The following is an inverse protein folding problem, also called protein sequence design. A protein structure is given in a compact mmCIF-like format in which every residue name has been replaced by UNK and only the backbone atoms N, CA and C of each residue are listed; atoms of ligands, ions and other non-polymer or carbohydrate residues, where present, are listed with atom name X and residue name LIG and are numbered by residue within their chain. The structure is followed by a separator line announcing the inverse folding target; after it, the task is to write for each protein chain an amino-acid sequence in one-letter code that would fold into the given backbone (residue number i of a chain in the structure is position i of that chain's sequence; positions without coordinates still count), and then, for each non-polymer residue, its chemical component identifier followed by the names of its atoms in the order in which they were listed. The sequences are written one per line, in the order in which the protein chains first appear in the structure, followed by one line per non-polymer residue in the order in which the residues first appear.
data_IF_101197864012
#
_entry.id   IF_101197864012
#
_cell.length_a   1.000
_cell.length_b   1.000
_cell.length_c   1.000
_cell.angle_alpha   90.00
_cell.angle_beta   90.00
_cell.angle_gamma   90.00
#
_symmetry.space_group_name_H-M   'P 1'
#
loop_
_entity.id
_entity.type
_entity.pdbx_description
1 polymer ?
#
# COMPACT_ATOMS: atom_id res chain seq x y z
N UNK A 1 24.15 0.24 -7.42
CA UNK A 1 23.95 0.02 -5.87
C UNK A 1 22.49 0.08 -5.98
N UNK A 2 21.81 0.70 -5.78
CA UNK A 2 20.07 1.19 -5.33
C UNK A 2 19.49 0.17 -6.57
N UNK A 3 19.35 0.38 -7.25
CA UNK A 3 18.97 -0.63 -8.37
C UNK A 3 18.58 -2.00 -8.47
N UNK A 4 20.26 -2.34 -7.82
CA UNK A 4 19.71 -3.98 -7.37
C UNK A 4 19.47 -4.07 -6.11
N UNK A 5 19.30 -3.34 -5.21
CA UNK A 5 18.46 -3.64 -3.99
C UNK A 5 17.05 -3.00 -4.28
N UNK A 6 16.31 -2.54 -4.73
CA UNK A 6 14.75 -2.50 -5.36
C UNK A 6 14.33 -3.70 -6.41
N UNK A 7 15.09 -4.38 -7.66
CA UNK A 7 14.65 -5.70 -7.82
C UNK A 7 14.79 -6.27 -7.15
N UNK A 8 15.87 -6.79 -5.86
CA UNK A 8 16.13 -7.54 -5.39
C UNK A 8 14.64 -7.40 -4.23
N UNK A 9 14.10 -6.78 -3.92
CA UNK A 9 12.55 -6.44 -3.01
C UNK A 9 11.98 -6.46 -4.21
N UNK A 10 11.33 -6.24 -5.42
CA UNK A 10 10.35 -6.70 -6.01
C UNK A 10 10.62 -8.01 -6.42
N UNK A 11 11.47 -8.56 -6.90
CA UNK A 11 11.26 -10.42 -7.14
C UNK A 11 10.86 -10.80 -5.61
N UNK A 12 11.66 -10.15 -4.81
CA UNK A 12 11.04 -11.35 -2.99
C UNK A 12 9.94 -11.74 -2.98
N UNK A 13 9.46 -9.59 -2.87
CA UNK A 13 8.06 -9.57 -2.52
C UNK A 13 7.04 -10.65 -3.67
N UNK A 14 7.03 -10.34 -4.92
CA UNK A 14 6.22 -11.03 -6.19
C UNK A 14 6.57 -12.17 -6.08
N UNK A 15 7.40 -13.07 -5.40
CA UNK A 15 7.43 -14.71 -4.96
C UNK A 15 7.49 -14.39 -3.82
N UNK A 16 7.30 -14.01 -2.66
CA UNK A 16 6.48 -14.55 -1.74
C UNK A 16 4.68 -14.36 -1.78
N UNK A 17 4.24 -13.03 -2.50
CA UNK A 17 2.79 -13.05 -2.60
C UNK A 17 2.49 -13.60 -3.55
N UNK A 18 2.50 -14.25 -4.68
CA UNK A 18 2.44 -15.18 -5.52
C UNK A 18 2.39 -16.87 -5.27
N UNK A 19 3.28 -17.05 -4.63
CA UNK A 19 4.35 -18.36 -3.73
C UNK A 19 2.98 -18.73 -2.06
N UNK A 20 2.34 -17.48 -1.81
CA UNK A 20 1.22 -17.95 -0.94
C UNK A 20 0.01 -17.96 -1.62
N UNK A 21 -0.24 -17.45 -2.66
CA UNK A 21 -1.28 -17.37 -3.28
C UNK A 21 -1.95 -18.18 -4.19
N UNK A 22 -1.17 -18.40 -4.99
CA UNK A 22 -1.55 -19.54 -5.75
C UNK A 22 -1.91 -20.99 -5.20
N UNK A 23 -1.44 -21.36 -4.28
CA UNK A 23 -2.10 -22.94 -3.27
C UNK A 23 -3.42 -22.30 -2.47
N UNK A 24 -3.80 -21.54 -2.77
CA UNK A 24 -5.14 -21.17 -1.90
C UNK A 24 -6.23 -20.59 -2.80
N UNK A 25 -5.73 -20.28 -3.91
CA UNK A 25 -6.96 -19.65 -4.93
C UNK A 25 -8.06 -20.10 -5.11
N UNK A 26 -8.29 -21.25 -4.82
CA UNK A 26 -9.26 -22.08 -5.10
C UNK A 26 -9.90 -22.43 -3.95
N UNK A 27 -9.20 -22.10 -2.90
CA UNK A 27 -9.52 -22.31 -1.34
C UNK A 27 -9.92 -21.77 -0.27
N UNK A 28 -9.79 -20.35 -0.73
CA UNK A 28 -10.83 -19.34 -0.41
C UNK A 28 -12.12 -19.01 -0.50
N UNK A 29 -13.11 -19.59 0.74
CA UNK A 29 -14.71 -19.65 0.67
C UNK A 29 -14.78 -17.95 0.77
N UNK A 30 -15.71 -17.57 0.01
CA UNK A 30 -16.34 -16.31 -0.08
C UNK A 30 -16.91 -15.68 1.43
N UNK A 31 -16.80 -16.68 2.64
CA UNK A 31 -16.61 -16.09 3.80
C UNK A 31 -15.81 -16.20 4.64
N UNK A 32 -14.96 -14.79 5.18
CA UNK A 32 -13.91 -15.54 5.42
C UNK A 32 -13.38 -16.90 6.81
N UNK A 33 -14.74 -16.30 7.55
CA UNK A 33 -14.99 -16.95 8.58
C UNK A 33 -14.63 -18.25 8.25
N UNK A 34 -15.49 -19.21 7.14
CA UNK A 34 -15.24 -20.69 6.89
C UNK A 34 -14.23 -20.91 6.05
N UNK A 35 -13.11 -19.93 5.83
CA UNK A 35 -11.81 -20.51 5.16
C UNK A 35 -11.46 -21.12 6.91
N UNK A 36 -10.24 -22.20 5.69
CA UNK A 36 -9.54 -23.27 6.61
C UNK A 36 -8.61 -21.88 6.84
N UNK A 37 -7.65 -22.06 8.44
CA UNK A 37 -6.54 -21.37 9.27
C UNK A 37 -5.37 -21.33 8.08
N UNK A 38 -4.94 -22.22 7.63
CA UNK A 38 -3.66 -22.03 7.10
C UNK A 38 -4.30 -21.42 5.50
N UNK A 39 -5.76 -21.57 5.23
CA UNK A 39 -5.90 -20.79 3.92
C UNK A 39 -5.54 -19.05 4.00
N UNK A 40 -6.15 -18.70 5.35
CA UNK A 40 -6.25 -17.69 5.75
C UNK A 40 -4.62 -16.76 6.00
N UNK A 41 -3.96 -17.61 6.74
CA UNK A 41 -2.62 -17.23 6.79
C UNK A 41 -1.72 -17.66 6.01
N UNK A 42 -1.58 -18.15 4.79
CA UNK A 42 -1.22 -18.20 3.60
C UNK A 42 -1.52 -16.44 2.71
N UNK A 43 -3.39 -16.73 3.17
CA UNK A 43 -3.47 -15.43 2.25
C UNK A 43 -2.56 -14.03 3.04
N UNK A 44 -3.02 -13.48 4.60
CA UNK A 44 -2.05 -12.93 5.39
C UNK A 44 -0.50 -12.79 5.13
N UNK A 45 0.31 -13.62 4.75
CA UNK A 45 1.40 -13.68 4.56
C UNK A 45 1.84 -13.35 2.77
N UNK A 46 0.99 -13.68 1.92
CA UNK A 46 1.17 -12.76 1.23
C UNK A 46 0.61 -11.65 0.61
N UNK A 47 -0.37 -11.16 1.37
CA UNK A 47 -0.48 -9.96 1.89
C UNK A 47 0.66 -8.68 2.13
N UNK A 48 1.08 -9.42 3.05
CA UNK A 48 2.45 -8.48 4.18
C UNK A 48 3.44 -8.84 3.24
N UNK A 49 3.74 -9.74 2.05
CA UNK A 49 5.07 -9.85 1.64
C UNK A 49 5.97 -8.49 1.21
N UNK A 50 5.11 -6.99 1.26
CA UNK A 50 6.12 -6.15 0.95
C UNK A 50 6.97 -5.46 2.05
N UNK A 51 5.78 -6.07 3.39
CA UNK A 51 6.41 -5.35 4.88
C UNK A 51 7.54 -6.41 5.05
N UNK A 52 6.99 -7.86 4.87
CA UNK A 52 8.26 -9.03 5.40
C UNK A 52 9.40 -8.84 4.58
N UNK A 53 9.54 -8.62 3.10
CA UNK A 53 10.45 -8.06 2.25
C UNK A 53 11.68 -7.03 2.47
N UNK A 54 10.45 -5.95 2.90
CA UNK A 54 11.36 -4.34 3.30
C UNK A 54 11.89 -4.85 5.25
N UNK A 55 11.27 -5.54 5.52
CA UNK A 55 12.32 -5.73 7.09
C UNK A 55 13.65 -6.37 6.57
N UNK A 56 13.12 -7.55 5.76
CA UNK A 56 14.25 -8.45 5.87
C UNK A 56 15.31 -8.05 5.09
N UNK A 57 15.40 -7.19 3.76
CA UNK A 57 16.59 -6.61 3.38
C UNK A 57 16.89 -5.53 4.32
N UNK A 58 16.06 -4.81 4.71
CA UNK A 58 16.60 -3.99 6.14
C UNK A 58 17.68 -4.42 6.77
N UNK A 59 17.40 -5.68 7.51
CA UNK A 59 17.88 -6.62 8.62
C UNK A 59 19.21 -6.47 7.79
N UNK A 60 19.30 -7.01 6.77
CA UNK A 60 20.37 -8.15 5.56
C UNK A 60 21.33 -6.72 5.23
N UNK A 61 20.85 -5.74 4.66
CA UNK A 61 22.05 -4.71 4.41
C UNK A 61 22.58 -3.74 5.24
N UNK A 62 21.50 -3.30 6.13
CA UNK A 62 21.51 -1.90 7.24
C UNK A 62 21.73 -2.76 8.55
N UNK A 63 21.84 -3.92 9.09
CA UNK A 63 21.81 -4.55 10.01
C UNK A 63 20.76 -3.87 11.49
N UNK A 64 21.33 -3.95 12.64
CA UNK A 64 20.39 -3.88 13.78
C UNK A 64 20.11 -1.96 13.52
N UNK A 65 21.34 -1.08 13.27
CA UNK A 65 20.90 -0.03 12.49
C UNK A 65 19.60 0.58 11.81
N UNK A 66 19.84 0.11 10.65
CA UNK A 66 18.87 0.15 9.72
C UNK A 66 17.36 -0.37 10.20
N UNK A 67 17.00 -1.48 11.40
CA UNK A 67 15.89 -1.62 11.77
C UNK A 67 15.60 -0.86 12.85
N UNK A 68 16.53 0.03 13.64
CA UNK A 68 16.22 0.71 14.14
C UNK A 68 15.87 2.27 13.90
N UNK A 69 16.28 2.65 12.44
CA UNK A 69 15.99 3.81 12.08
C UNK A 69 14.53 3.46 10.85
N UNK A 70 14.12 2.27 10.84
CA UNK A 70 12.49 1.37 10.39
C UNK A 70 11.92 1.87 11.50
N UNK A 71 11.96 1.09 12.98
CA UNK A 71 10.97 1.40 13.63
C UNK A 71 10.95 2.91 14.34
N UNK A 72 12.09 3.72 14.48
CA UNK A 72 11.94 5.29 14.24
C UNK A 72 10.81 6.02 13.39
N UNK A 73 10.79 5.27 12.15
CA UNK A 73 9.82 6.21 11.41
C UNK A 73 8.56 5.78 11.54
N UNK A 74 8.05 4.64 12.11
CA UNK A 74 6.74 3.87 12.17
C UNK A 74 6.32 5.03 13.50
N UNK A 75 6.97 5.58 14.02
CA UNK A 75 6.36 6.57 14.71
C UNK A 75 5.71 7.46 14.12
N UNK A 76 4.46 7.86 14.75
CA UNK A 76 3.46 8.57 13.42
C UNK A 76 4.15 10.03 14.05
N UNK A 77 4.69 10.85 12.82
CA UNK A 77 4.73 11.90 13.68
C UNK A 77 3.21 13.07 13.06
N UNK A 78 3.18 13.92 13.79
CA UNK A 78 2.04 14.67 13.41
C UNK A 78 1.83 15.14 11.86
N UNK A 79 0.74 14.25 11.90
CA UNK A 79 0.09 15.05 10.11
C UNK A 79 -0.03 16.16 10.15
N UNK A 80 0.13 17.34 9.44
CA UNK A 80 -1.05 18.82 9.59
C UNK A 80 -2.44 18.31 9.33
N UNK A 81 -3.27 19.18 10.12
CA UNK A 81 -4.63 18.81 10.32
C UNK A 81 -5.27 19.12 8.80
N UNK A 82 -4.81 20.11 8.03
CA UNK A 82 -5.47 20.38 6.77
C UNK A 82 -4.83 18.67 5.90
N UNK A 83 -4.14 18.10 5.75
CA UNK A 83 -3.74 16.80 5.01
C UNK A 83 -5.04 15.63 5.92
N UNK A 84 -5.26 15.56 7.37
CA UNK A 84 -6.06 14.26 7.99
C UNK A 84 -7.52 14.71 7.69
N UNK A 85 -7.95 16.50 7.13
CA UNK A 85 -8.99 16.85 7.07
C UNK A 85 -9.63 16.52 5.40
N UNK A 86 -8.60 16.72 4.69
CA UNK A 86 -8.22 15.98 3.53
C UNK A 86 -8.80 14.59 3.16
N UNK A 87 -8.26 13.45 3.91
CA UNK A 87 -8.16 12.27 3.50
C UNK A 87 -9.32 11.79 4.35
N UNK A 88 -9.87 12.23 4.99
CA UNK A 88 -11.40 11.98 5.61
C UNK A 88 -12.40 12.63 5.11
N UNK A 89 -12.26 13.37 4.58
CA UNK A 89 -13.55 13.69 3.48
C UNK A 89 -13.09 13.55 1.66
N UNK A 90 -12.05 13.44 1.33
CA UNK A 90 -11.95 13.04 0.20
C UNK A 90 -12.91 11.42 -0.03
N UNK A 91 -12.69 10.55 0.69
CA UNK A 91 -13.74 9.17 0.61
C UNK A 91 -14.98 9.49 0.51
N UNK A 92 -15.54 10.00 1.58
CA UNK A 92 -17.02 10.24 1.43
C UNK A 92 -17.81 11.11 0.14
N UNK A 93 -16.47 12.41 -0.34
CA UNK A 93 -16.54 12.79 -1.38
C UNK A 93 -16.67 12.13 -2.72
N UNK A 94 -15.82 11.48 -3.22
CA UNK A 94 -15.98 10.42 -4.00
C UNK A 94 -16.87 9.65 -4.17
N UNK A 95 -17.40 8.95 -3.04
CA UNK A 95 -18.19 8.13 -3.52
C UNK A 95 -19.73 8.38 -3.41
N UNK A 96 -19.87 9.75 -2.61
CA UNK A 96 -21.04 10.52 -3.08
C UNK A 96 -21.05 10.78 -4.25
N UNK A 97 -20.32 11.45 -5.34
CA UNK A 97 -20.03 11.71 -6.56
C UNK A 97 -20.16 10.17 -7.79
N UNK A 98 -19.70 9.46 -6.64
CA UNK A 98 -19.84 7.90 -7.41
C UNK A 98 -21.09 7.40 -7.81
N UNK A 99 -21.83 7.78 -6.57
CA UNK A 99 -23.33 7.26 -6.02
C UNK A 99 -24.37 8.16 -6.97
N UNK A 100 -24.00 9.42 -6.71
CA UNK A 100 -24.49 10.42 -7.93
C UNK A 100 -24.62 10.68 -9.10
N UNK A 101 -23.74 10.24 -9.68
CA UNK A 101 -23.28 9.24 -11.25
C UNK A 101 -24.12 8.36 -11.88
N UNK A 102 -24.02 7.57 -10.71
CA UNK A 102 -24.62 6.38 -10.84
C UNK A 102 -26.58 6.09 -10.52
N UNK A 103 -26.71 7.28 -9.69
CA UNK A 103 -28.28 7.03 -10.00
C UNK A 103 -29.26 8.12 -11.03
N UNK A 104 -28.23 9.38 -11.56
CA UNK A 104 -28.40 9.74 -12.55
C UNK A 104 -28.38 9.36 -13.64
N UNK A 105 -27.46 7.83 -14.02
CA UNK A 105 -27.91 7.22 -15.17
C UNK A 105 -28.59 5.76 -14.90
N UNK A 106 -29.71 6.02 -14.16
CA UNK A 106 -31.09 5.07 -13.72
C UNK A 106 -30.66 3.74 -12.94
N UNK A 107 -29.17 3.91 -12.32
CA UNK A 107 -28.79 2.86 -11.55
C UNK A 107 -29.91 2.95 -10.15
N UNK A 108 -30.28 1.57 -9.74
CA UNK A 108 -31.14 1.14 -8.64
C UNK A 108 -30.29 0.91 -7.94
N UNK A 109 -30.34 2.19 -6.82
CA UNK A 109 -29.57 2.21 -4.93
C UNK A 109 -29.85 1.32 -4.13
N UNK A 110 -29.82 0.01 -3.20
CA UNK A 110 -30.22 -0.43 -2.41
C UNK A 110 -30.77 0.13 -1.42
N UNK A 111 -31.51 -0.26 -0.56
CA UNK A 111 -31.85 0.54 1.21
C UNK A 111 -30.84 0.78 1.58
N UNK A 112 -30.44 1.69 2.88
CA UNK A 112 -29.56 1.89 3.61
C UNK A 112 -29.84 0.90 5.19
N UNK A 113 -28.75 -0.04 5.09
CA UNK A 113 -29.58 -0.90 6.24
C UNK A 113 -28.69 -0.31 7.16
N UNK A 114 -29.40 0.07 8.30
CA UNK A 114 -29.20 0.91 9.50
C UNK A 114 -28.44 0.10 10.63
N UNK A 115 -28.61 -1.12 10.46
CA UNK A 115 -27.89 -2.08 11.25
C UNK A 115 -26.91 -2.15 11.19
N UNK A 116 -26.08 -1.97 9.77
CA UNK A 116 -24.35 -1.91 10.05
C UNK A 116 -23.71 -0.85 10.61
N UNK A 117 -24.33 0.31 10.65
CA UNK A 117 -24.07 1.58 11.78
C UNK A 117 -23.25 1.41 12.92
N UNK A 118 -23.42 0.55 13.97
CA UNK A 118 -22.19 -0.63 14.92
C UNK A 118 -21.36 -0.56 14.32
N UNK A 119 -21.25 -0.89 13.57
CA UNK A 119 -19.89 -1.79 12.86
C UNK A 119 -18.91 -0.89 11.90
N UNK A 120 -19.62 0.45 11.77
CA UNK A 120 -18.49 1.48 11.46
C UNK A 120 -16.55 1.69 11.57
N UNK A 121 -16.76 1.52 13.28
CA UNK A 121 -15.25 1.32 13.59
C UNK A 121 -14.55 0.25 13.31
N UNK A 122 -15.09 -1.10 13.11
CA UNK A 122 -14.82 -1.94 12.45
C UNK A 122 -13.90 -2.09 11.15
N UNK A 123 -14.92 -1.55 10.38
CA UNK A 123 -14.92 -1.04 8.84
C UNK A 123 -13.43 -0.10 8.73
N UNK A 124 -13.36 0.62 9.40
CA UNK A 124 -12.17 1.20 9.45
C UNK A 124 -10.77 1.36 9.88
N UNK A 125 -11.17 0.35 11.17
CA UNK A 125 -9.69 -0.43 11.62
C UNK A 125 -9.17 -1.73 10.71
N UNK A 126 -10.18 -2.57 10.18
CA UNK A 126 -9.93 -3.65 9.64
C UNK A 126 -9.24 -3.23 8.86
N UNK A 127 -9.18 -2.26 7.39
CA UNK A 127 -8.58 -2.33 6.21
C UNK A 127 -7.43 -1.37 6.90
N UNK A 128 -6.97 -0.57 7.50
CA UNK A 128 -6.08 -0.01 8.16
C UNK A 128 -4.59 -1.38 8.44
N UNK A 129 -5.43 -1.96 9.29
CA UNK A 129 -4.30 -3.43 9.82
C UNK A 129 -4.23 -3.79 8.40
N UNK A 130 -5.30 -4.52 7.44
CA UNK A 130 -4.92 -5.51 6.08
C UNK A 130 -4.48 -4.76 5.11
N UNK A 131 -4.65 -3.38 4.80
CA UNK A 131 -4.10 -2.62 3.80
C UNK A 131 -3.07 -1.97 4.15
N UNK A 132 -2.93 -0.54 4.29
CA UNK A 132 -2.09 0.40 4.60
C UNK A 132 -0.62 -0.03 5.26
N UNK A 133 -0.91 -0.47 6.20
CA UNK A 133 -0.29 -0.72 7.17
C UNK A 133 0.89 -1.65 6.78
N UNK A 134 0.14 -3.14 5.47
CA UNK A 134 1.11 -4.20 5.07
C UNK A 134 1.66 -3.85 3.73
N UNK A 135 1.73 -2.95 3.21
CA UNK A 135 2.14 -2.23 2.08
C UNK A 135 3.37 -0.67 2.48
N UNK A 136 2.54 0.14 3.36
CA UNK A 136 3.61 0.94 2.99
C UNK A 136 5.01 1.00 4.06
N UNK A 137 4.89 0.16 4.77
CA UNK A 137 6.36 -0.23 5.56
C UNK A 137 7.15 -0.32 5.18
N UNK A 138 7.12 -1.19 3.56
CA UNK A 138 8.02 -1.84 3.17
C UNK A 138 8.40 -1.30 1.53
N UNK A 139 7.45 -0.78 1.15
CA UNK A 139 7.52 0.22 -0.07
C UNK A 139 8.39 1.43 -0.03
N UNK A 140 7.59 2.35 1.23
CA UNK A 140 7.80 3.54 1.50
C UNK A 140 9.79 3.65 1.64
N UNK A 141 10.72 2.98 1.82
CA UNK A 141 11.66 2.99 2.30
C UNK A 141 12.45 2.38 1.10
N UNK A 142 12.20 2.00 0.27
CA UNK A 142 12.55 1.28 -1.07
C UNK A 142 12.01 1.74 -1.97
N UNK A 143 10.79 2.54 -2.44
CA UNK A 143 10.44 3.96 -3.40
C UNK A 143 11.09 4.86 -3.17
N UNK A 144 11.34 5.22 -2.30
CA UNK A 144 12.26 6.66 -1.89
C UNK A 144 13.79 6.81 -2.44
N UNK A 145 13.94 5.54 -2.36
CA UNK A 145 15.48 5.22 -3.40
C UNK A 145 15.03 5.68 -4.64
N UNK A 146 14.04 5.46 -5.23
CA UNK A 146 13.77 5.58 -6.80
C UNK A 146 13.82 7.25 -7.37
N UNK A 147 12.60 8.04 -5.93
CA UNK A 147 12.38 8.96 -5.97
C UNK A 147 13.77 10.36 -6.50
N UNK A 148 14.68 9.55 -5.09
CA UNK A 148 16.02 10.77 -5.43
C UNK A 148 16.98 10.19 -6.60
N UNK A 149 17.02 8.91 -6.87
CA UNK A 149 17.45 8.14 -8.38
C UNK A 149 16.85 9.51 -9.27
N UNK A 150 15.02 9.27 -9.96
CA UNK A 150 15.09 10.00 -10.48
C UNK A 150 15.11 11.66 -10.36
N UNK A 151 15.11 12.59 -9.65
CA UNK A 151 15.06 13.72 -9.21
C UNK A 151 16.50 13.81 -9.78
N UNK A 152 17.59 13.14 -9.52
CA UNK A 152 19.01 13.09 -10.03
C UNK A 152 19.27 13.24 -11.77
N UNK A 153 18.57 12.37 -11.78
CA UNK A 153 18.55 11.97 -13.60
C UNK A 153 18.05 13.28 -14.39
N UNK A 154 16.87 13.66 -13.86
CA UNK A 154 16.33 14.98 -13.99
C UNK A 154 17.29 16.29 -13.76
N UNK A 155 18.29 16.33 -12.84
CA UNK A 155 18.98 16.94 -12.84
C UNK A 155 20.02 17.42 -13.03
N UNK A 156 20.75 16.14 -13.78
CA UNK A 156 21.91 15.30 -14.27
C UNK A 156 21.79 15.41 -15.88
N UNK A 157 20.50 15.68 -16.71
CA UNK A 157 20.26 15.74 -17.77
C UNK A 157 21.11 17.18 -18.54
N UNK A 158 21.93 17.19 -19.77
CA UNK A 158 22.49 18.57 -20.03
C UNK A 158 21.27 18.84 -20.56
N UNK A 159 21.43 20.35 -20.33
CA UNK A 159 20.59 21.32 -21.48
C UNK A 159 21.16 20.97 -22.55
N UNK A 160 20.31 20.24 -23.78
CA UNK A 160 20.53 20.14 -25.05
C UNK A 160 20.29 21.55 -25.82
N UNK A 161 21.30 21.71 -26.07
CA UNK A 161 21.20 23.12 -27.09
C UNK A 161 20.35 22.57 -27.93
N UNK A 162 19.25 23.70 -27.93
CA UNK A 162 18.46 24.31 -28.88
C UNK A 162 19.39 26.10 -28.87
N UNK A 163 20.24 25.83 -30.01
CA UNK A 163 20.76 27.11 -30.25
C UNK A 163 20.40 27.42 -31.47
N UNK A 164 18.99 27.74 -31.48
CA UNK A 164 18.56 29.08 -32.39
C UNK A 164 19.45 30.07 -33.13
N UNK A 165 19.95 29.43 -34.07
CA UNK A 165 20.86 30.79 -34.88
C UNK A 165 20.46 30.70 -36.49
N UNK A 166 20.01 31.67 -37.07
CA UNK A 166 20.05 32.05 -38.53
C UNK A 166 18.61 30.83 -38.84
#
# INVERSE_FOLDING_TARGET
MRYKKLLLFIITCYAISWGCWIPVLDKIESDPFNSPLSVLLLFFIGAYSPTITGIFLTAFFDGKNGLKDLKARLRIKKAETKWVLISLIAGPILYGLAFFCYHVFNGQVGEVNYGLLPWIPIVFIVPIIFGPLAEELGISRFTRSLQVLYSSYMVCSPPCLFNFST
#
